data_IF_168584580466
#
_entry.id   IF_168584580466
#
_cell.length_a   1.000
_cell.length_b   1.000
_cell.length_c   1.000
_cell.angle_alpha   90.00
_cell.angle_beta   90.00
_cell.angle_gamma   90.00
#
_symmetry.space_group_name_H-M   'P 1'
#
loop_
_entity.id
_entity.type
_entity.pdbx_description
1 polymer ?
#
# COMPACT_ATOMS: atom_id res chain seq x y z
N UNK A 1 -0.04 15.86 1.66
CA UNK A 1 -1.43 14.20 1.58
C UNK A 1 -0.77 13.58 2.56
N UNK A 2 -1.27 12.37 3.25
CA UNK A 2 -0.93 11.86 4.40
C UNK A 2 -0.16 10.73 3.81
N UNK A 3 0.74 9.82 4.03
CA UNK A 3 1.99 9.17 3.89
C UNK A 3 0.59 7.87 3.78
N UNK A 4 0.05 7.55 4.41
CA UNK A 4 -0.71 6.40 3.89
C UNK A 4 -2.29 6.77 2.78
N UNK A 5 -2.33 7.99 2.36
CA UNK A 5 -3.10 8.26 1.25
C UNK A 5 -1.76 7.83 -0.22
N UNK A 6 -1.20 8.16 -0.11
CA UNK A 6 -0.19 8.24 -0.79
C UNK A 6 0.27 6.65 -1.28
N UNK A 7 0.43 6.08 -0.34
CA UNK A 7 0.78 4.49 -0.02
C UNK A 7 -0.53 4.16 -0.91
N UNK A 8 -1.55 4.47 -0.60
CA UNK A 8 -3.10 3.72 -0.86
C UNK A 8 -3.17 3.82 -2.51
N UNK A 9 -2.90 5.09 -2.88
CA UNK A 9 -2.69 5.64 -4.68
C UNK A 9 -2.28 5.14 -5.26
N UNK A 10 -1.05 4.61 -4.73
CA UNK A 10 0.17 3.55 -5.80
C UNK A 10 -0.54 2.29 -6.20
N UNK A 11 -1.13 1.58 -4.63
CA UNK A 11 -1.58 0.38 -5.14
C UNK A 11 -3.13 0.32 -5.36
N UNK A 12 -3.60 1.25 -5.70
CA UNK A 12 -5.28 1.43 -6.10
C UNK A 12 -5.17 0.59 -7.27
N UNK A 13 -4.36 0.16 -7.97
CA UNK A 13 -4.35 -0.29 -9.50
C UNK A 13 -4.58 -1.90 -9.19
N UNK A 14 -4.74 -2.35 -7.88
CA UNK A 14 -4.40 -3.91 -7.40
C UNK A 14 -3.18 -4.57 -7.84
N UNK A 15 -2.55 -4.55 -8.20
CA UNK A 15 -1.46 -5.38 -8.77
C UNK A 15 -0.14 -5.09 -7.27
N UNK A 16 0.44 -6.39 -7.48
CA UNK A 16 1.62 -6.59 -6.69
C UNK A 16 2.64 -5.45 -7.20
N UNK A 17 3.37 -4.63 -6.19
CA UNK A 17 4.51 -3.42 -6.29
C UNK A 17 5.17 -3.76 -5.13
N UNK A 18 6.62 -4.01 -5.83
CA UNK A 18 8.04 -4.16 -5.20
C UNK A 18 8.15 -3.22 -4.23
N UNK A 19 8.36 -3.41 -2.91
CA UNK A 19 8.84 -2.25 -1.93
C UNK A 19 9.88 -1.31 -2.15
N UNK A 20 10.98 -1.89 -2.64
CA UNK A 20 11.90 -1.24 -3.44
C UNK A 20 11.89 0.07 -3.92
N UNK A 21 10.80 -0.02 -5.23
CA UNK A 21 10.15 0.66 -6.07
C UNK A 21 9.07 1.79 -5.65
N UNK A 22 8.66 1.62 -4.43
CA UNK A 22 7.47 2.48 -4.08
C UNK A 22 8.49 3.23 -3.06
N UNK A 23 9.62 2.96 -2.37
CA UNK A 23 10.34 4.04 -1.59
C UNK A 23 10.88 4.77 -2.46
N UNK A 24 11.34 4.84 -3.34
CA UNK A 24 11.68 5.42 -4.22
C UNK A 24 10.91 6.56 -4.63
N UNK A 25 10.00 6.26 -5.41
CA UNK A 25 8.20 6.92 -6.11
C UNK A 25 8.09 8.08 -4.75
N UNK A 26 8.12 7.00 -3.26
CA UNK A 26 7.04 7.57 -2.45
C UNK A 26 8.36 9.16 -1.56
N UNK A 27 9.93 8.64 -1.82
CA UNK A 27 10.56 9.37 -0.75
C UNK A 27 10.65 9.13 0.34
N UNK A 28 9.85 7.53 0.83
CA UNK A 28 9.85 7.40 2.22
C UNK A 28 10.99 6.32 1.93
N UNK A 29 11.05 6.50 3.79
CA UNK A 29 12.39 5.37 4.57
C UNK A 29 11.84 4.04 4.33
N UNK A 30 12.61 2.89 4.27
CA UNK A 30 12.38 1.56 4.39
C UNK A 30 11.24 1.30 6.05
N UNK A 31 11.70 2.39 7.07
CA UNK A 31 10.93 2.01 8.24
C UNK A 31 9.79 2.96 8.48
N UNK A 32 9.62 3.82 7.29
CA UNK A 32 7.87 4.94 7.46
C UNK A 32 7.60 3.63 6.42
N UNK A 33 7.64 3.62 5.31
CA UNK A 33 6.96 2.95 4.61
C UNK A 33 6.57 1.30 5.50
N UNK A 34 7.28 0.38 6.45
CA UNK A 34 7.18 -0.92 7.15
C UNK A 34 6.20 -0.02 8.28
N UNK A 35 6.55 0.98 8.88
CA UNK A 35 5.05 1.45 9.49
C UNK A 35 3.56 1.33 9.22
N UNK A 36 3.66 2.00 7.97
CA UNK A 36 2.61 2.12 7.02
C UNK A 36 1.89 1.15 6.49
N UNK A 37 2.49 -0.10 6.06
CA UNK A 37 2.18 -1.44 5.54
C UNK A 37 2.22 -2.00 6.45
N UNK A 38 2.88 -2.28 7.68
CA UNK A 38 2.03 -2.94 9.03
C UNK A 38 1.12 -2.64 9.24
N UNK A 39 0.87 -1.07 9.57
CA UNK A 39 -0.61 -0.70 9.86
C UNK A 39 -1.93 -1.41 8.95
N UNK A 40 -2.02 -1.05 7.71
CA UNK A 40 -2.87 -1.57 6.78
C UNK A 40 -2.84 -2.72 6.64
N UNK A 41 -1.51 -4.02 6.93
CA UNK A 41 -2.24 -4.90 7.00
C UNK A 41 -2.39 -5.53 8.00
N UNK A 42 -2.25 -4.80 9.61
CA UNK A 42 -3.35 -5.37 10.90
C UNK A 42 -4.40 -5.23 10.47
N UNK A 43 -5.40 -4.17 9.77
CA UNK A 43 -6.52 -4.34 9.48
C UNK A 43 -7.05 -4.81 7.88
N UNK A 44 -5.96 -5.48 7.21
CA UNK A 44 -6.26 -6.22 6.18
C UNK A 44 -6.64 -5.81 5.11
N UNK A 45 -6.16 -4.28 4.90
CA UNK A 45 -6.45 -3.15 3.42
C UNK A 45 -5.20 -3.68 3.15
N UNK A 46 -4.10 -3.97 3.20
CA UNK A 46 -3.04 -4.94 2.11
C UNK A 46 -2.49 -5.77 2.76
N UNK A 47 -1.97 -6.77 1.61
CA UNK A 47 -1.00 -7.95 1.60
C UNK A 47 0.42 -7.64 1.43
N UNK A 48 1.10 -7.99 2.19
CA UNK A 48 2.59 -8.06 2.21
C UNK A 48 2.87 -9.17 1.92
N UNK A 49 4.14 -9.68 0.95
CA UNK A 49 4.96 -10.92 1.00
C UNK A 49 6.18 -10.72 0.88
N UNK A 50 6.52 -10.56 2.34
CA UNK A 50 7.55 -10.64 2.63
C UNK A 50 9.15 -11.42 1.89
N UNK A 51 8.52 -12.42 1.31
CA UNK A 51 9.09 -13.37 0.99
C UNK A 51 9.75 -12.64 -0.74
N UNK A 52 9.15 -12.07 -1.46
CA UNK A 52 9.51 -11.39 -2.68
C UNK A 52 9.30 -9.87 -2.40
N UNK A 53 9.36 -9.43 -1.12
CA UNK A 53 9.43 -7.68 -0.60
C UNK A 53 8.03 -6.94 -1.57
N UNK A 54 7.53 -7.60 -1.91
CA UNK A 54 5.94 -7.05 -2.68
C UNK A 54 5.05 -6.33 -1.83
N UNK A 55 4.07 -5.67 -1.98
CA UNK A 55 2.65 -5.50 -1.43
C UNK A 55 1.86 -5.25 -2.42
N UNK A 56 0.46 -5.68 -2.07
CA UNK A 56 -0.79 -5.42 -2.89
C UNK A 56 -2.04 -5.07 -1.87
N UNK A 57 -2.82 -4.08 -2.46
CA UNK A 57 -3.99 -3.52 -1.52
C UNK A 57 -5.25 -4.75 -1.84
N UNK A 58 -5.51 -5.16 -1.08
CA UNK A 58 -6.79 -6.00 -0.64
C UNK A 58 -8.36 -5.78 -1.80
N UNK A 59 -8.65 -6.76 -1.88
CA UNK A 59 -9.43 -6.38 -3.80
C UNK A 59 -10.71 -5.75 -2.91
N UNK A 60 -11.43 -6.22 -1.91
CA UNK A 60 -12.64 -5.36 -1.34
C UNK A 60 -12.93 -4.19 -0.51
N UNK A 61 -11.32 -4.19 0.11
CA UNK A 61 -11.17 -2.60 -0.25
C UNK A 61 -10.61 -1.49 -0.76
N UNK A 62 -10.34 -2.51 -2.08
CA UNK A 62 -10.11 -1.39 -3.51
C UNK A 62 -11.13 -0.85 -3.44
N UNK A 63 -12.16 -2.26 -3.56
CA UNK A 63 -13.41 -1.58 -4.06
C UNK A 63 -14.48 -0.60 -3.74
N UNK A 64 -14.32 -0.47 -2.32
CA UNK A 64 -14.18 0.28 -1.03
C UNK A 64 -13.56 1.80 -1.62
N UNK A 65 -13.03 1.68 -1.77
CA UNK A 65 -11.62 3.19 -2.05
C UNK A 65 -12.39 3.28 -3.29
N UNK A 66 -12.81 2.72 -4.73
CA UNK A 66 -13.38 3.35 -5.60
C UNK A 66 -15.11 3.86 -5.72
N UNK A 67 -15.45 3.51 -4.51
CA UNK A 67 -17.01 3.61 -4.08
C UNK A 67 -16.99 4.97 -3.60
N UNK A 68 -15.58 5.16 -3.00
CA UNK A 68 -15.91 6.73 -2.17
C UNK A 68 -14.88 7.83 -2.88
N UNK A 69 -15.16 7.54 -4.05
CA UNK A 69 -14.37 8.79 -5.44
C UNK A 69 -15.96 9.22 -5.85
N UNK A 70 -16.94 8.98 -5.48
CA UNK A 70 -18.40 9.14 -6.22
C UNK A 70 -19.14 10.37 -5.78
#
# INVERSE_FOLDING_TARGET
MSKIAMVLELLGDGKWHGIEALLLRLKLSEREFREVAAFLGRYGFVKVDEANRRVKINRDFQRLLAQAVT
#
